data_IF_804858759179
#
_entry.id   IF_804858759179
#
_cell.length_a   1.000
_cell.length_b   1.000
_cell.length_c   1.000
_cell.angle_alpha   90.00
_cell.angle_beta   90.00
_cell.angle_gamma   90.00
#
_symmetry.space_group_name_H-M   'P 1'
#
loop_
_entity.id
_entity.type
_entity.pdbx_description
1 polymer ?
#
# COMPACT_ATOMS: atom_id res chain seq x y z
N UNK A 1 12.03 17.59 4.98
CA UNK A 1 12.02 15.58 4.82
C UNK A 1 10.56 15.94 5.12
N UNK A 2 9.55 15.82 4.50
CA UNK A 2 8.23 16.08 4.78
C UNK A 2 7.44 14.54 5.20
N UNK A 3 7.50 14.61 6.77
CA UNK A 3 7.07 13.08 7.36
C UNK A 3 5.68 12.99 7.17
N UNK A 4 4.94 14.28 6.66
CA UNK A 4 3.51 14.17 5.87
C UNK A 4 3.08 13.82 4.62
N UNK A 5 3.43 13.18 3.48
CA UNK A 5 2.64 12.72 2.43
C UNK A 5 1.07 12.28 2.62
N UNK A 6 0.48 12.97 2.83
CA UNK A 6 -0.58 12.56 2.82
C UNK A 6 -0.62 11.01 3.01
N UNK A 7 -1.51 10.51 4.25
CA UNK A 7 -2.57 9.66 4.25
C UNK A 7 -3.82 9.57 2.83
N UNK A 8 -4.00 9.14 1.94
CA UNK A 8 -5.29 8.56 1.29
C UNK A 8 -5.76 9.89 1.02
N UNK A 9 -5.07 10.42 0.30
CA UNK A 9 -6.18 12.35 0.01
C UNK A 9 -7.33 11.63 -0.11
N UNK A 10 -8.46 12.20 0.45
CA UNK A 10 -9.53 11.63 0.41
C UNK A 10 -10.49 11.96 -1.24
N UNK A 11 -9.69 12.74 -1.72
CA UNK A 11 -10.02 13.43 -3.29
C UNK A 11 -9.15 11.92 -4.43
N UNK A 12 -8.80 10.82 -4.10
CA UNK A 12 -8.23 10.04 -4.84
C UNK A 12 -9.01 8.80 -4.93
N UNK A 13 -8.71 9.06 -6.51
CA UNK A 13 -9.71 7.39 -7.16
C UNK A 13 -8.82 5.92 -6.35
N UNK A 14 -9.78 5.17 -6.23
CA UNK A 14 -9.74 3.43 -5.92
C UNK A 14 -8.43 3.22 -6.68
N UNK A 15 -8.60 3.48 -8.33
CA UNK A 15 -7.02 2.87 -9.02
C UNK A 15 -6.34 3.88 -8.76
N UNK A 16 -6.21 5.28 -8.16
CA UNK A 16 -4.61 5.55 -7.81
C UNK A 16 -4.38 5.21 -6.67
N UNK A 17 -5.10 5.05 -5.64
CA UNK A 17 -4.56 4.27 -4.78
C UNK A 17 -4.19 3.29 -5.01
N UNK A 18 -4.87 2.10 -5.28
CA UNK A 18 -4.20 0.52 -6.48
C UNK A 18 -2.67 0.68 -6.40
N UNK A 19 -2.18 2.30 -7.49
CA UNK A 19 -0.77 1.90 -8.22
C UNK A 19 -0.14 2.76 -7.31
N UNK A 20 -0.14 3.32 -6.44
CA UNK A 20 0.40 3.63 -5.34
C UNK A 20 0.79 2.88 -4.69
N UNK A 21 0.16 1.79 -3.89
CA UNK A 21 -0.18 0.78 -2.87
C UNK A 21 1.24 0.07 -3.83
N UNK A 22 1.02 -0.42 -4.86
CA UNK A 22 2.05 -1.22 -5.85
C UNK A 22 2.90 -0.94 -5.98
N UNK A 23 3.23 0.51 -5.94
CA UNK A 23 4.55 1.19 -6.06
C UNK A 23 5.50 0.94 -4.48
N UNK A 24 4.27 1.28 -3.89
CA UNK A 24 5.09 1.13 -2.34
C UNK A 24 5.77 -0.33 -1.73
N UNK A 25 4.55 -1.33 -2.21
CA UNK A 25 5.08 -2.58 -2.23
C UNK A 25 6.59 -3.29 -2.54
N UNK A 26 6.55 -2.59 -4.16
CA UNK A 26 7.91 -2.40 -5.22
C UNK A 26 9.09 -2.49 -4.22
N UNK A 27 8.59 -0.94 -4.31
CA UNK A 27 9.81 -0.25 -3.08
C UNK A 27 10.35 -0.78 -1.60
N UNK A 28 9.08 -1.59 -0.94
CA UNK A 28 9.35 -2.05 0.36
C UNK A 28 10.43 -3.75 -0.04
N UNK A 29 9.50 -4.82 -1.28
CA UNK A 29 10.52 -5.93 -1.37
C UNK A 29 12.19 -5.67 -2.15
N UNK A 30 12.29 -4.30 -2.78
CA UNK A 30 13.34 -4.14 -3.12
C UNK A 30 14.39 -3.55 -1.72
N UNK A 31 13.59 -2.81 -0.94
CA UNK A 31 14.63 -2.16 0.25
C UNK A 31 14.58 -3.81 1.43
N UNK A 32 13.56 -4.86 1.18
CA UNK A 32 14.24 -5.91 2.05
C UNK A 32 14.92 -6.55 2.04
N UNK A 33 15.08 -6.87 -0.14
CA UNK A 33 16.33 -7.66 -0.43
C UNK A 33 17.60 -6.97 -0.59
N UNK A 34 17.49 -5.94 -0.30
CA UNK A 34 18.88 -5.03 -0.20
C UNK A 34 19.62 -5.11 1.00
N UNK A 35 18.38 -5.45 2.27
CA UNK A 35 18.48 -5.23 3.56
C UNK A 35 19.49 -5.87 3.84
N UNK A 36 20.98 -5.81 4.66
CA UNK A 36 21.90 -6.82 5.26
C UNK A 36 21.26 -6.70 6.77
N UNK A 37 20.64 -5.65 7.31
CA UNK A 37 20.36 -5.88 8.68
C UNK A 37 19.22 -7.28 8.85
N UNK A 38 19.17 -7.92 9.85
CA UNK A 38 18.76 -8.72 9.95
C UNK A 38 17.11 -8.19 11.09
N UNK A 39 17.25 -6.72 11.80
CA UNK A 39 16.38 -6.07 12.12
C UNK A 39 15.15 -5.10 11.34
N UNK A 40 16.05 -5.09 10.10
CA UNK A 40 15.39 -3.97 9.08
C UNK A 40 14.61 -5.15 8.41
N UNK A 41 14.66 -6.69 8.18
CA UNK A 41 14.11 -7.53 7.20
C UNK A 41 12.78 -7.77 8.21
N UNK A 42 12.50 -7.75 9.69
CA UNK A 42 11.05 -8.35 10.11
C UNK A 42 10.19 -7.19 10.29
N UNK A 43 11.22 -5.90 10.15
CA UNK A 43 10.01 -4.38 9.90
C UNK A 43 9.50 -4.30 8.37
N UNK A 44 10.40 -4.40 7.42
CA UNK A 44 9.77 -4.78 6.01
C UNK A 44 9.07 -5.68 6.02
N UNK A 45 8.74 -7.19 6.43
CA UNK A 45 7.97 -7.75 5.93
C UNK A 45 6.44 -7.64 7.32
N UNK A 46 6.68 -6.87 8.31
CA UNK A 46 5.07 -6.19 8.90
C UNK A 46 4.88 -5.37 8.24
N UNK A 47 5.56 -4.53 6.79
CA UNK A 47 5.32 -3.88 5.90
C UNK A 47 4.09 -4.08 4.80
N UNK A 48 5.03 -5.53 4.83
CA UNK A 48 4.43 -6.41 3.87
C UNK A 48 2.64 -7.22 4.02
N UNK A 49 3.10 -7.39 5.49
CA UNK A 49 1.37 -7.97 6.14
C UNK A 49 0.49 -6.82 5.88
N UNK A 50 0.74 -5.71 5.83
CA UNK A 50 -0.11 -4.28 5.89
C UNK A 50 -0.33 -3.78 4.75
N UNK A 51 0.34 -4.00 3.57
CA UNK A 51 0.29 -4.16 2.29
C UNK A 51 -0.73 -4.85 1.71
N UNK A 52 -0.87 -6.47 2.04
CA UNK A 52 -1.68 -7.25 1.80
C UNK A 52 -3.30 -6.71 1.92
N UNK A 53 -3.41 -6.34 3.46
CA UNK A 53 -4.73 -6.01 4.24
C UNK A 53 -5.03 -4.78 2.97
N UNK A 54 -4.54 -4.12 2.71
CA UNK A 54 -4.29 -2.66 2.05
C UNK A 54 -5.45 -2.89 0.71
N UNK A 55 -5.22 -3.77 0.14
CA UNK A 55 -4.76 -4.15 -1.21
C UNK A 55 -6.07 -4.91 -1.01
N UNK A 56 -6.17 -5.97 0.53
CA UNK A 56 -8.16 -6.18 0.15
C UNK A 56 -8.90 -4.95 0.34
N UNK A 57 -8.44 -4.17 0.68
CA UNK A 57 -9.53 -3.10 1.31
C UNK A 57 -10.34 -2.44 0.36
N UNK A 58 -9.00 -1.90 -0.73
CA UNK A 58 -9.25 -1.63 -1.72
C UNK A 58 -10.01 -1.85 -2.84
N UNK A 59 -10.16 -3.46 -2.97
CA UNK A 59 -10.32 -4.19 -3.72
C UNK A 59 -12.16 -3.94 -3.06
N UNK A 60 -12.30 -3.82 -1.60
CA UNK A 60 -13.47 -4.48 -1.14
C UNK A 60 -14.38 -2.69 -1.67
N UNK A 61 -13.71 -1.69 -1.25
CA UNK A 61 -14.05 -0.59 -2.04
C UNK A 61 -14.21 -0.12 -3.72
N UNK A 62 -13.07 -1.15 -4.06
CA UNK A 62 -13.56 -1.11 -5.97
C UNK A 62 -15.15 -1.43 -6.07
N UNK A 63 -15.22 -2.78 -5.44
CA UNK A 63 -16.16 -3.84 -5.79
C UNK A 63 -18.12 -3.10 -5.08
N UNK A 64 -17.69 -2.29 -3.86
CA UNK A 64 -18.78 -1.62 -3.44
C UNK A 64 -18.73 -0.18 -4.77
N UNK A 65 -17.89 0.76 -5.06
CA UNK A 65 -18.01 1.77 -5.88
C UNK A 65 -18.33 1.24 -7.27
N UNK A 66 -18.49 -0.09 -7.59
CA UNK A 66 -19.25 -0.78 -8.75
C UNK A 66 -20.58 -1.36 -8.71
N UNK A 67 -21.12 -1.08 -7.77
CA UNK A 67 -22.46 -1.98 -7.05
C UNK A 67 -23.04 -0.76 -7.09
N UNK A 68 -22.47 0.85 -6.56
CA UNK A 68 -23.48 1.68 -6.26
C UNK A 68 -23.77 2.26 -7.56
N UNK A 69 -22.49 1.88 -9.24
CA UNK A 69 -22.94 2.74 -9.83
C UNK A 69 -23.71 2.14 -11.13
N UNK A 70 -24.43 0.97 -10.77
CA UNK A 70 -25.48 0.48 -11.32
C UNK A 70 -26.95 0.43 -10.77
#
# INVERSE_FOLDING_TARGET
>A
MDRESRKDDPGSTTQELKLEQAKRESEEQRRLAESEQPGEAAQHERRSDKAAYLKQKLAERERSEARTRD
#
